data_IF_992325774725
#
_entry.id   IF_992325774725
#
_cell.length_a   1.000
_cell.length_b   1.000
_cell.length_c   1.000
_cell.angle_alpha   90.00
_cell.angle_beta   90.00
_cell.angle_gamma   90.00
#
_symmetry.space_group_name_H-M   'P 1'
#
loop_
_entity.id
_entity.type
_entity.pdbx_description
1 polymer ?
#
# COMPACT_ATOMS: atom_id res chain seq x y z
N UNK A 1 6.31 -9.51 5.01
CA UNK A 1 6.29 -9.51 3.93
C UNK A 1 7.67 -8.61 2.93
N UNK A 2 7.99 -7.97 2.83
CA UNK A 2 9.26 -7.46 2.68
C UNK A 2 10.48 -8.45 2.72
N UNK A 3 10.81 -8.61 3.87
CA UNK A 3 12.16 -9.48 3.94
C UNK A 3 11.29 -11.15 3.49
N UNK A 4 10.74 -11.43 3.45
CA UNK A 4 10.34 -12.58 2.63
C UNK A 4 10.60 -12.36 1.36
N UNK A 5 10.14 -11.51 0.48
CA UNK A 5 10.58 -10.94 -1.06
C UNK A 5 12.01 -10.75 -1.11
N UNK A 6 12.79 -10.18 0.08
CA UNK A 6 13.99 -10.28 -0.32
C UNK A 6 14.96 -11.16 0.21
N UNK A 7 14.14 -12.26 0.71
CA UNK A 7 15.03 -13.36 1.05
C UNK A 7 14.93 -14.33 -0.18
N UNK A 8 13.65 -14.31 -0.94
CA UNK A 8 13.39 -15.15 -2.03
C UNK A 8 14.71 -14.42 -3.31
N UNK A 9 14.60 -13.29 -3.53
CA UNK A 9 15.57 -12.40 -4.52
C UNK A 9 16.83 -13.06 -4.19
N UNK A 10 17.49 -12.56 -2.81
CA UNK A 10 18.40 -12.94 -2.23
C UNK A 10 18.88 -14.43 -2.93
N UNK A 11 18.11 -15.56 -2.60
CA UNK A 11 18.04 -16.78 -3.09
C UNK A 11 18.21 -17.06 -4.77
N UNK A 12 17.49 -16.72 -5.44
CA UNK A 12 17.27 -16.32 -6.45
C UNK A 12 18.89 -15.88 -7.18
N UNK A 13 19.41 -14.85 -6.76
CA UNK A 13 20.91 -13.68 -7.02
C UNK A 13 22.00 -15.21 -6.85
N UNK A 14 21.68 -16.33 -6.23
CA UNK A 14 23.15 -16.84 -5.34
C UNK A 14 22.97 -18.22 -6.55
N UNK A 15 21.60 -18.43 -7.47
CA UNK A 15 21.43 -19.67 -8.40
C UNK A 15 21.52 -19.68 -9.33
N UNK A 16 22.50 -19.74 -10.05
CA UNK A 16 23.13 -19.57 -11.60
C UNK A 16 22.47 -19.97 -12.82
N UNK A 17 21.35 -20.93 -12.39
CA UNK A 17 20.14 -21.53 -13.30
C UNK A 17 19.02 -20.47 -13.01
N UNK A 18 18.70 -19.82 -11.91
CA UNK A 18 17.72 -18.84 -12.27
C UNK A 18 17.88 -17.53 -12.20
N UNK A 19 17.03 -17.31 -13.28
CA UNK A 19 16.30 -15.81 -13.79
C UNK A 19 16.20 -14.96 -12.02
N UNK A 20 16.77 -14.06 -11.42
CA UNK A 20 16.29 -13.24 -10.45
C UNK A 20 14.69 -12.37 -11.23
N UNK A 21 15.17 -11.65 -12.65
CA UNK A 21 14.14 -11.11 -12.97
C UNK A 21 12.57 -12.09 -13.44
N UNK A 22 12.54 -12.95 -14.16
CA UNK A 22 11.67 -13.86 -13.51
C UNK A 22 11.19 -14.33 -12.63
N UNK A 23 11.78 -14.67 -11.20
CA UNK A 23 11.33 -14.48 -10.01
C UNK A 23 10.38 -13.36 -9.43
N UNK A 24 11.23 -12.00 -9.86
CA UNK A 24 10.49 -10.77 -9.11
C UNK A 24 9.25 -10.48 -10.48
N UNK A 25 9.15 -10.71 -11.27
CA UNK A 25 7.73 -10.49 -12.35
C UNK A 25 6.90 -12.03 -12.08
N UNK A 26 7.28 -13.00 -11.22
CA UNK A 26 6.43 -13.80 -11.02
C UNK A 26 5.63 -13.28 -9.88
N UNK A 27 6.78 -12.59 -8.64
CA UNK A 27 6.31 -12.37 -7.55
C UNK A 27 5.20 -11.18 -7.44
N UNK A 28 5.69 -10.35 -8.22
CA UNK A 28 4.89 -8.92 -9.05
C UNK A 28 3.18 -9.58 -8.90
N UNK A 29 3.53 -10.31 -10.08
CA UNK A 29 1.98 -10.73 -10.80
C UNK A 29 1.22 -11.42 -10.07
N UNK A 30 1.52 -12.94 -9.11
CA UNK A 30 0.98 -13.72 -8.00
C UNK A 30 0.58 -13.10 -7.18
N UNK A 31 1.25 -12.60 -6.16
CA UNK A 31 1.72 -11.60 -4.67
C UNK A 31 1.32 -10.61 -4.80
N UNK A 32 2.06 -9.54 -5.63
CA UNK A 32 2.07 -8.23 -4.76
C UNK A 32 1.33 -7.63 -5.81
N UNK A 33 0.38 -7.68 -6.60
CA UNK A 33 -0.59 -7.09 -7.59
C UNK A 33 -1.41 -7.79 -6.74
N UNK A 34 -2.20 -8.77 -6.60
CA UNK A 34 -3.10 -9.61 -5.98
C UNK A 34 -3.20 -8.89 -4.15
N UNK A 35 -2.00 -8.72 -3.71
CA UNK A 35 -2.36 -8.08 -2.10
C UNK A 35 -2.47 -6.45 -2.08
N UNK A 36 -2.11 -5.66 -3.08
CA UNK A 36 -2.62 -4.66 -3.40
C UNK A 36 -4.24 -4.71 -3.41
N UNK A 37 -4.20 -4.75 -4.46
CA UNK A 37 -5.94 -5.05 -5.25
C UNK A 37 -6.97 -5.39 -3.66
N UNK A 38 -6.47 -6.44 -3.14
CA UNK A 38 -7.14 -6.73 -2.07
C UNK A 38 -7.08 -6.28 -0.87
N UNK A 39 -6.05 -5.39 -0.74
CA UNK A 39 -5.70 -4.20 0.83
C UNK A 39 -7.03 -3.21 0.09
N UNK A 40 -6.61 -2.87 -1.71
CA UNK A 40 -7.45 -1.74 -1.50
C UNK A 40 -9.30 -1.88 -1.84
N UNK A 41 -9.59 -2.71 -2.29
CA UNK A 41 -10.76 -3.63 -1.96
C UNK A 41 -11.27 -3.96 -0.49
N UNK A 42 -10.57 -3.96 0.78
CA UNK A 42 -10.77 -4.23 1.97
C UNK A 42 -10.75 -2.93 2.25
N UNK A 43 -9.93 -1.91 2.45
CA UNK A 43 -9.94 -0.86 3.10
C UNK A 43 -11.57 0.02 2.26
N UNK A 44 -11.46 -0.37 1.30
CA UNK A 44 -12.87 0.65 0.11
C UNK A 44 -14.37 0.05 1.65
N UNK A 45 -14.01 -1.35 1.80
CA UNK A 45 -15.55 -1.73 2.26
C UNK A 45 -15.03 -2.33 4.08
N UNK A 46 -14.25 -1.93 4.31
CA UNK A 46 -13.94 -1.80 5.98
C UNK A 46 -14.78 -1.69 6.98
N UNK A 47 -14.84 -2.70 8.16
CA UNK A 47 -15.68 -1.77 9.13
C UNK A 47 -14.95 -0.16 10.33
N UNK A 48 -15.55 -0.20 10.60
CA UNK A 48 -14.32 0.91 11.68
C UNK A 48 -14.53 0.42 13.14
N UNK A 49 -14.04 0.88 14.31
CA UNK A 49 -13.94 0.43 15.49
C UNK A 49 -14.11 1.87 15.92
N UNK A 50 -14.59 1.94 17.59
CA UNK A 50 -14.70 3.16 18.37
C UNK A 50 -12.97 2.66 18.98
N UNK A 51 -12.42 4.52 19.32
CA UNK A 51 -11.23 4.11 20.17
C UNK A 51 -11.45 4.06 21.53
N UNK A 52 -12.84 4.69 22.20
CA UNK A 52 -12.55 4.54 23.37
C UNK A 52 -13.52 3.16 24.22
N UNK A 53 -14.70 2.65 23.06
CA UNK A 53 -15.14 1.12 24.19
C UNK A 53 -15.36 0.18 23.08
N UNK A 54 -14.67 0.08 21.37
CA UNK A 54 -14.03 -1.18 20.92
C UNK A 54 -15.44 -1.10 19.90
N UNK A 55 -16.51 -0.87 20.16
CA UNK A 55 -17.82 -0.89 19.37
C UNK A 55 -17.43 -0.95 17.65
N UNK A 56 -18.06 -2.00 17.17
CA UNK A 56 -17.58 -2.33 15.51
C UNK A 56 -18.86 -1.90 14.47
N UNK A 57 -18.23 -1.00 13.79
CA UNK A 57 -19.65 -0.58 13.14
C UNK A 57 -19.10 -0.72 11.41
N UNK A 58 -20.11 -1.46 10.44
CA UNK A 58 -20.33 -1.66 9.37
C UNK A 58 -20.01 -0.50 8.28
N UNK A 59 -21.29 0.70 8.80
CA UNK A 59 -20.50 1.88 8.40
C UNK A 59 -20.71 2.86 9.45
N UNK A 60 -19.82 4.01 9.75
CA UNK A 60 -19.67 5.17 9.99
C UNK A 60 -21.11 5.90 10.59
N UNK A 61 -21.59 6.25 11.56
CA UNK A 61 -22.63 7.36 11.82
C UNK A 61 -22.62 8.71 10.92
N UNK A 62 -23.81 9.51 10.22
CA UNK A 62 -23.33 10.36 10.04
C UNK A 62 -22.30 11.60 10.64
N UNK A 63 -22.31 11.53 12.24
CA UNK A 63 -21.74 12.44 13.30
C UNK A 63 -20.20 11.96 13.42
N UNK A 64 -19.70 10.73 12.61
CA UNK A 64 -18.25 9.96 12.71
C UNK A 64 -17.94 9.40 14.14
N UNK A 65 -19.13 9.81 14.53
CA UNK A 65 -18.58 9.55 16.35
C UNK A 65 -19.38 8.17 17.02
N UNK A 66 -19.03 7.59 17.81
CA UNK A 66 -19.49 6.63 18.30
C UNK A 66 -20.92 7.22 18.98
N UNK A 67 -21.75 6.26 18.47
CA UNK A 67 -23.52 6.21 19.39
C UNK A 67 -23.49 6.01 20.79
N UNK A 68 -22.17 5.42 21.37
CA UNK A 68 -22.16 4.28 22.75
C UNK A 68 -21.68 5.54 23.74
N UNK A 69 -20.14 5.81 23.23
CA UNK A 69 -19.76 6.87 24.07
C UNK A 69 -19.03 8.25 23.58
N UNK A 70 -19.47 8.81 22.37
CA UNK A 70 -19.38 9.64 21.85
C UNK A 70 -17.82 9.90 21.29
N UNK A 71 -16.41 8.98 21.69
CA UNK A 71 -15.59 8.51 20.89
C UNK A 71 -15.47 8.92 19.84
N UNK A 72 -14.09 9.25 18.99
CA UNK A 72 -13.80 9.33 17.69
C UNK A 72 -13.68 7.25 17.06
N UNK A 73 -14.12 7.42 16.09
CA UNK A 73 -14.08 6.21 15.40
C UNK A 73 -12.76 6.00 14.67
N UNK A 74 -12.03 4.73 14.74
CA UNK A 74 -10.66 4.48 13.42
C UNK A 74 -10.81 3.34 12.83
N UNK A 75 -10.12 3.25 11.51
CA UNK A 75 -10.20 2.34 10.47
C UNK A 75 -9.73 1.10 10.85
N UNK A 76 -10.11 0.03 10.64
CA UNK A 76 -9.29 -0.95 11.07
C UNK A 76 -8.03 -1.43 10.06
N UNK A 77 -7.99 -0.72 8.90
CA UNK A 77 -6.85 -1.25 8.26
C UNK A 77 -6.71 0.22 7.30
N UNK A 78 -5.42 0.82 7.78
CA UNK A 78 -4.91 2.14 7.54
C UNK A 78 -4.78 2.45 6.01
N UNK A 79 -4.68 3.54 5.38
CA UNK A 79 -4.10 3.45 4.32
C UNK A 79 -2.50 4.07 4.08
N UNK A 80 -1.79 3.98 5.07
CA UNK A 80 -0.43 3.78 5.21
C UNK A 80 -0.27 2.01 4.90
N UNK A 81 -0.90 0.96 5.41
CA UNK A 81 -0.84 -0.25 4.83
C UNK A 81 -0.99 -0.67 3.67
N UNK A 82 -1.58 0.05 2.67
CA UNK A 82 -1.76 -0.60 1.56
C UNK A 82 -0.82 0.08 0.73
N UNK A 83 -0.34 1.49 1.11
CA UNK A 83 0.70 2.06 0.23
C UNK A 83 1.70 1.13 0.61
N UNK A 84 1.95 0.50 1.64
CA UNK A 84 3.36 0.16 1.30
C UNK A 84 3.60 -1.14 0.49
N UNK A 85 2.79 -1.69 0.15
CA UNK A 85 3.09 -3.31 -1.07
C UNK A 85 2.93 -2.57 -2.27
N UNK A 86 2.36 -1.39 -2.63
CA UNK A 86 2.21 -0.70 -3.84
C UNK A 86 3.54 -0.16 -3.94
N UNK A 87 4.22 0.52 -3.09
CA UNK A 87 5.47 0.98 -3.00
C UNK A 87 6.64 -0.07 -3.46
N UNK A 88 6.69 -1.05 -2.54
CA UNK A 88 7.07 -2.51 -2.31
C UNK A 88 7.51 -2.92 -3.86
N UNK A 89 6.38 -3.25 -4.93
CA UNK A 89 6.14 -3.78 -5.58
C UNK A 89 6.89 -2.68 -6.92
N UNK A 90 6.22 -1.88 -7.27
CA UNK A 90 6.91 -0.60 -8.21
C UNK A 90 8.70 -0.10 -7.60
N UNK A 91 9.38 -0.37 -6.40
CA UNK A 91 10.96 -0.35 -6.25
C UNK A 91 11.25 -1.90 -6.84
N UNK A 92 10.74 -2.87 -6.73
CA UNK A 92 10.84 -4.22 -7.61
C UNK A 92 10.88 -4.34 -8.98
N UNK A 93 9.82 -3.42 -9.49
CA UNK A 93 9.69 -3.50 -10.99
C UNK A 93 10.40 -2.63 -11.55
N UNK A 94 11.39 -1.45 -11.20
CA UNK A 94 12.39 -0.79 -11.41
C UNK A 94 13.54 -1.45 -11.25
N UNK A 95 13.93 -1.84 -9.81
CA UNK A 95 15.43 -2.49 -9.74
C UNK A 95 15.68 -3.65 -10.39
N UNK A 96 14.32 -4.29 -10.65
CA UNK A 96 14.86 -5.73 -11.93
C UNK A 96 14.65 -4.97 -13.61
N UNK A 97 14.38 -4.47 -13.70
CA UNK A 97 13.42 -3.92 -15.27
C UNK A 97 12.83 -4.85 -15.55
N UNK A 98 11.41 -5.45 -14.87
CA UNK A 98 10.54 -6.03 -15.39
C UNK A 98 10.08 -5.69 -16.37
N UNK A 99 9.09 -6.62 -17.44
CA UNK A 99 7.89 -6.71 -18.70
C UNK A 99 7.14 -5.12 -18.56
N UNK A 100 6.81 -4.37 -19.67
CA UNK A 100 6.08 -3.21 -19.49
C UNK A 100 4.76 -3.41 -18.76
N UNK A 101 4.37 -4.48 -19.62
CA UNK A 101 2.75 -4.83 -18.96
C UNK A 101 2.66 -4.93 -17.21
N UNK A 102 3.74 -5.33 -16.56
CA UNK A 102 3.77 -5.33 -14.91
C UNK A 102 3.87 -4.05 -14.43
N UNK A 103 4.88 -3.02 -15.40
CA UNK A 103 4.47 -1.20 -14.99
C UNK A 103 3.44 -1.01 -15.42
N UNK A 104 3.16 -1.01 -16.29
CA UNK A 104 1.80 -0.47 -16.36
C UNK A 104 0.51 -1.08 -15.62
N UNK A 105 0.37 -2.39 -15.43
CA UNK A 105 -0.53 -2.54 -14.13
C UNK A 105 -0.24 -2.36 -12.75
N UNK A 106 0.80 -1.47 -12.38
CA UNK A 106 1.28 -1.19 -11.34
C UNK A 106 0.80 0.16 -11.21
N UNK A 107 0.99 1.14 -12.64
CA UNK A 107 0.56 2.25 -12.82
C UNK A 107 -0.92 2.61 -12.66
N UNK A 108 -1.17 1.82 -13.22
CA UNK A 108 -3.20 1.07 -12.95
C UNK A 108 -3.65 1.95 -11.58
N UNK A 109 -2.70 0.80 -10.95
CA UNK A 109 -2.85 0.47 -9.35
C UNK A 109 -2.72 1.49 -8.61
N UNK A 110 -1.45 1.73 -8.46
CA UNK A 110 -1.30 3.73 -8.32
C UNK A 110 -2.32 4.71 -8.39
N UNK A 111 -3.22 4.93 -9.73
CA UNK A 111 -4.18 5.64 -10.05
C UNK A 111 -5.14 5.17 -9.32
N UNK A 112 -5.54 4.12 -9.05
CA UNK A 112 -6.85 3.72 -7.93
C UNK A 112 -6.58 4.53 -6.80
N UNK A 113 -5.57 3.85 -6.13
CA UNK A 113 -5.35 4.35 -4.85
C UNK A 113 -5.06 5.80 -4.72
N UNK A 114 -4.86 6.62 -5.43
CA UNK A 114 -4.82 8.51 -6.08
C UNK A 114 -6.95 8.60 -5.82
N UNK A 115 -7.10 7.55 -6.17
CA UNK A 115 -9.00 8.42 -6.32
C UNK A 115 -9.86 7.75 -5.00
N UNK A 116 -8.97 6.84 -4.69
CA UNK A 116 -9.52 6.27 -3.08
C UNK A 116 -8.51 7.24 -2.21
N UNK A 117 -8.05 7.82 -2.18
CA UNK A 117 -7.63 9.18 -1.45
C UNK A 117 -7.70 10.25 -1.35
N UNK A 118 -8.37 10.67 -2.25
CA UNK A 118 -8.74 12.41 -2.19
C UNK A 118 -8.48 13.26 -1.38
N UNK A 119 -6.57 13.67 -1.23
CA UNK A 119 -6.69 14.48 -0.39
C UNK A 119 -4.71 14.26 0.37
N UNK A 120 -3.94 13.95 -1.03
CA UNK A 120 -2.77 13.93 -1.49
C UNK A 120 -1.93 14.89 -1.03
N UNK A 121 -2.89 16.20 -0.45
CA UNK A 121 -2.47 17.22 0.26
C UNK A 121 -1.14 17.49 1.12
N UNK A 122 -0.54 17.08 1.34
CA UNK A 122 1.05 18.20 2.62
C UNK A 122 0.44 17.61 3.64
N UNK A 123 1.04 16.57 4.64
CA UNK A 123 2.10 17.14 5.83
C UNK A 123 1.93 18.78 5.74
N UNK A 124 1.59 19.34 6.46
CA UNK A 124 1.72 20.15 6.84
C UNK A 124 3.57 20.47 7.10
N UNK A 125 4.54 19.25 6.99
CA UNK A 125 5.73 19.15 7.31
C UNK A 125 6.25 19.13 6.06
N UNK A 126 6.91 20.05 5.52
CA UNK A 126 7.97 20.07 3.92
C UNK A 126 9.12 19.63 5.02
N UNK A 127 10.13 18.94 3.85
CA UNK A 127 11.07 18.65 4.27
C UNK A 127 12.44 19.74 4.43
N UNK A 128 13.10 19.38 5.33
CA UNK A 128 13.80 20.64 5.32
C UNK A 128 14.74 20.69 4.03
N UNK A 129 14.99 19.48 3.35
CA UNK A 129 16.14 19.39 1.82
C UNK A 129 15.42 19.95 1.36
N UNK A 130 14.08 19.72 0.78
CA UNK A 130 13.17 20.75 -0.13
C UNK A 130 12.95 22.04 0.52
N UNK A 131 13.17 22.51 1.62
CA UNK A 131 13.37 23.95 1.76
C UNK A 131 14.63 24.65 1.55
N UNK A 132 15.77 23.86 1.34
CA UNK A 132 17.59 23.59 1.44
C UNK A 132 17.77 24.64 -0.23
N UNK A 133 16.83 23.51 -1.34
CA UNK A 133 17.00 23.39 -2.52
C UNK A 133 16.19 24.23 -3.73
N UNK A 134 15.19 25.05 -2.97
CA UNK A 134 14.45 25.95 -3.31
C UNK A 134 14.93 27.60 -3.02
N UNK A 135 15.99 27.74 -2.65
CA UNK A 135 16.95 29.09 -2.35
C UNK A 135 18.03 29.10 -3.60
#
# INVERSE_FOLDING_TARGET
MAEKIAKQIEVADKIEAVSTKEVVESIIRTHLIRDVMGNMKKYASQAFKCKGCGATYRRPPISSRCDICGSELRETLTQASVEKYLATAQRLARDYNVDEYLKSRLEMAQRELDQLFPGRGRSTQTELTEFANSS
#
